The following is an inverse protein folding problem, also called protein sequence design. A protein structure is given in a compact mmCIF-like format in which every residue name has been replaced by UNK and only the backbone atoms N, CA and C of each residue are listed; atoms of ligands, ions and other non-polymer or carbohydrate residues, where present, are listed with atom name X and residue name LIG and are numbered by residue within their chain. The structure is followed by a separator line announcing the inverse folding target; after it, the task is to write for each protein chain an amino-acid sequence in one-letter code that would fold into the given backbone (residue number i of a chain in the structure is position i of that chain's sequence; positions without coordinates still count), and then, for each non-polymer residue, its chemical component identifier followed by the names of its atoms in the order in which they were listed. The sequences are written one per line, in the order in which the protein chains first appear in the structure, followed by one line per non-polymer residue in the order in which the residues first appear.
data_IF_956764066453
#
_entry.id   IF_956764066453
#
_cell.length_a   1.000
_cell.length_b   1.000
_cell.length_c   1.000
_cell.angle_alpha   90.00
_cell.angle_beta   90.00
_cell.angle_gamma   90.00
#
_symmetry.space_group_name_H-M   'P 1'
#
loop_
_entity.id
_entity.type
_entity.pdbx_description
1 polymer ?
#
# COMPACT_ATOMS: atom_id res chain seq x y z
N UNK A 1 23.11 -10.33 6.61
CA UNK A 1 22.75 -9.10 6.66
C UNK A 1 21.12 -8.73 7.37
N UNK A 2 21.32 -7.77 7.66
CA UNK A 2 19.86 -7.28 8.71
C UNK A 2 18.96 -7.04 7.73
N UNK A 3 17.74 -7.70 7.60
CA UNK A 3 16.69 -6.77 7.02
C UNK A 3 16.30 -5.62 7.54
N UNK A 4 16.13 -4.34 7.46
CA UNK A 4 15.38 -3.49 7.55
C UNK A 4 14.50 -2.50 6.48
N UNK A 5 13.76 -1.85 6.95
CA UNK A 5 12.83 -1.16 5.95
C UNK A 5 14.07 0.12 5.67
N UNK A 6 13.50 0.23 4.62
CA UNK A 6 14.22 1.54 3.67
C UNK A 6 13.37 2.44 3.24
N UNK A 7 13.77 3.71 2.93
CA UNK A 7 12.71 4.66 2.53
C UNK A 7 12.53 4.42 1.02
N UNK A 8 13.09 3.98 -0.03
CA UNK A 8 12.71 3.35 -0.76
C UNK A 8 10.99 2.36 -0.77
N UNK A 9 11.36 1.56 0.22
CA UNK A 9 9.82 0.81 0.47
C UNK A 9 8.73 1.67 0.94
N UNK A 10 9.17 3.05 0.86
CA UNK A 10 8.11 4.00 0.77
C UNK A 10 7.74 4.22 -0.37
N UNK A 11 8.20 4.19 -1.30
CA UNK A 11 8.32 4.87 -2.57
C UNK A 11 7.05 4.84 -3.55
N UNK A 12 6.05 3.97 -3.49
CA UNK A 12 4.98 3.23 -4.19
C UNK A 12 5.54 2.62 -5.80
N UNK A 13 7.04 2.61 -5.56
CA UNK A 13 7.64 1.87 -6.71
C UNK A 13 8.03 0.72 -6.39
N UNK A 14 8.91 0.08 -7.27
CA UNK A 14 9.47 -1.82 -7.09
C UNK A 14 9.38 -1.68 -6.09
N UNK A 15 10.60 -1.26 -4.85
CA UNK A 15 11.31 -1.53 -3.52
C UNK A 15 9.48 -2.01 -2.96
N UNK A 16 8.35 -0.96 -2.88
CA UNK A 16 7.53 -1.14 -2.01
C UNK A 16 6.67 -1.99 -2.88
N UNK A 17 6.26 -2.71 -3.91
CA UNK A 17 5.79 -3.46 -4.35
C UNK A 17 6.52 -4.81 -4.33
N UNK A 18 7.31 -5.04 -3.88
CA UNK A 18 8.49 -6.59 -3.58
C UNK A 18 8.09 -6.53 -2.27
N UNK A 19 8.13 -5.49 -1.49
CA UNK A 19 7.94 -5.52 0.07
C UNK A 19 6.31 -6.01 0.41
N UNK A 20 5.56 -5.53 -0.11
CA UNK A 20 3.95 -5.66 -0.32
C UNK A 20 3.88 -7.03 -0.47
N UNK A 21 4.41 -7.67 -1.88
CA UNK A 21 4.41 -9.08 -2.62
C UNK A 21 5.24 -10.24 -1.23
N UNK A 22 6.14 -10.11 -0.80
CA UNK A 22 6.84 -10.88 -0.51
C UNK A 22 6.69 -10.78 1.44
N UNK A 23 5.87 -10.18 1.67
CA UNK A 23 5.28 -9.75 3.15
C UNK A 23 4.12 -10.00 3.39
N UNK A 24 3.46 -8.80 2.67
CA UNK A 24 1.76 -8.73 3.20
C UNK A 24 1.39 -9.92 2.64
N UNK A 25 1.56 -9.83 1.44
CA UNK A 25 0.44 -11.00 0.34
C UNK A 25 0.85 -12.40 0.84
N UNK A 26 2.17 -12.22 1.24
CA UNK A 26 2.88 -13.86 1.77
C UNK A 26 1.83 -14.09 3.13
N UNK A 27 1.35 -13.56 3.93
CA UNK A 27 0.81 -13.57 5.36
C UNK A 27 -0.55 -13.39 4.97
N UNK A 28 -1.16 -12.39 4.34
CA UNK A 28 -2.33 -12.10 4.44
C UNK A 28 -3.28 -12.29 3.20
N UNK A 29 -2.87 -13.44 1.66
CA UNK A 29 -3.49 -13.75 1.12
C UNK A 29 -5.01 -14.19 1.26
N UNK A 30 -5.47 -13.54 0.32
CA UNK A 30 -7.27 -13.70 -0.12
C UNK A 30 -7.41 -13.08 -1.38
N UNK A 31 -8.53 -13.88 -1.94
CA UNK A 31 -9.23 -13.37 -2.92
C UNK A 31 -9.59 -11.74 -3.41
N UNK A 32 -9.46 -10.87 -1.93
CA UNK A 32 -10.39 -9.65 -2.04
C UNK A 32 -8.68 -8.83 -2.62
N UNK A 33 -7.44 -9.33 -1.57
CA UNK A 33 -6.35 -8.72 -2.20
C UNK A 33 -5.36 -8.88 -3.11
N UNK A 34 -5.36 -10.31 -3.70
CA UNK A 34 -5.15 -10.74 -4.54
C UNK A 34 -5.30 -9.52 -5.77
N UNK A 35 -6.60 -9.17 -6.20
CA UNK A 35 -6.96 -8.11 -6.66
C UNK A 35 -5.92 -7.08 -7.20
N UNK A 36 -4.97 -6.62 -5.99
CA UNK A 36 -4.34 -5.14 -5.97
C UNK A 36 -4.97 -3.88 -6.64
N UNK A 37 -6.22 -3.94 -6.55
CA UNK A 37 -6.69 -2.48 -7.13
C UNK A 37 -6.46 -1.35 -5.97
N UNK A 38 -7.04 -0.27 -5.72
CA UNK A 38 -6.81 0.84 -5.40
C UNK A 38 -7.88 0.51 -3.65
N UNK A 39 -8.92 -0.08 -3.84
CA UNK A 39 -9.82 -0.44 -2.59
C UNK A 39 -10.49 -1.83 -2.72
N UNK A 40 -10.49 -2.08 -1.62
CA UNK A 40 -11.31 -3.66 -1.17
C UNK A 40 -12.74 -3.57 -1.20
N UNK A 41 -13.09 -4.67 -2.22
CA UNK A 41 -14.51 -4.50 -2.67
C UNK A 41 -15.11 -5.71 -1.47
N UNK A 42 -15.89 -5.24 -0.63
CA UNK A 42 -16.20 -6.13 0.31
C UNK A 42 -18.35 -6.12 0.54
N UNK A 43 -18.94 -7.15 1.42
CA UNK A 43 -20.43 -6.96 0.67
C UNK A 43 -20.99 -7.43 -0.25
N UNK A 44 -20.38 -8.31 -0.84
CA UNK A 44 -21.06 -8.13 -2.29
C UNK A 44 -21.24 -7.38 -3.34
N UNK A 45 -19.90 -6.18 -2.96
CA UNK A 45 -20.27 -5.20 -4.43
C UNK A 45 -20.72 -3.98 -3.67
N UNK A 46 -21.52 -4.00 -2.12
CA UNK A 46 -21.95 -2.91 -1.48
C UNK A 46 -21.42 -2.03 -1.05
N UNK A 47 -20.30 -2.25 -0.86
CA UNK A 47 -18.90 -1.46 -0.02
C UNK A 47 -17.82 -1.44 -0.88
N UNK A 48 -16.81 -0.41 -1.02
CA UNK A 48 -15.86 -0.11 -1.43
C UNK A 48 -14.77 0.73 -0.51
N UNK A 49 -13.97 -0.09 0.50
CA UNK A 49 -13.34 0.75 1.22
C UNK A 49 -11.36 1.05 0.68
N UNK A 50 -11.05 1.80 0.63
CA UNK A 50 -9.65 2.62 0.91
C UNK A 50 -9.82 3.46 2.30
N UNK A 51 -7.67 3.31 2.09
CA UNK A 51 -6.79 3.99 3.35
C UNK A 51 -5.67 4.60 2.78
N UNK A 52 -5.49 5.76 3.19
CA UNK A 52 -4.21 6.16 2.76
C UNK A 52 -3.66 7.22 4.09
N UNK A 53 -2.39 7.66 3.93
CA UNK A 53 -1.98 8.35 4.85
C UNK A 53 -0.75 9.44 4.35
N UNK A 54 -0.77 10.81 4.45
CA UNK A 54 -0.50 11.71 4.29
C UNK A 54 0.99 12.57 5.08
N UNK A 55 1.55 11.91 4.66
CA UNK A 55 3.37 13.01 5.38
C UNK A 55 3.84 13.24 4.38
N UNK A 56 3.33 14.32 3.24
CA UNK A 56 3.95 15.11 2.40
C UNK A 56 4.76 16.30 3.71
N UNK A 57 5.80 16.90 3.19
CA UNK A 57 6.54 18.20 4.08
C UNK A 57 7.42 18.87 3.05
N UNK A 58 7.42 20.09 2.96
CA UNK A 58 6.86 20.79 3.99
C UNK A 58 4.73 20.95 4.30
N UNK A 59 4.89 21.18 5.14
CA UNK A 59 2.95 21.52 5.27
C UNK A 59 2.02 21.95 4.42
N UNK A 60 3.05 23.05 3.80
CA UNK A 60 2.88 24.48 2.56
C UNK A 60 3.58 24.66 1.41
N UNK A 61 3.30 24.49 0.79
CA UNK A 61 4.08 24.15 -0.88
C UNK A 61 3.04 24.71 -2.21
N UNK A 62 4.29 25.42 -3.23
CA UNK A 62 3.06 25.58 -4.34
C UNK A 62 2.07 24.67 -4.79
N UNK A 63 0.53 24.73 -4.95
CA UNK A 63 -0.21 23.86 -5.12
C UNK A 63 -0.99 23.24 -4.09
N UNK A 64 -0.41 22.90 -2.97
CA UNK A 64 -0.81 22.79 -1.61
C UNK A 64 -0.21 23.10 -0.43
#
# INVERSE_FOLDING_TARGET
MNKQITLAMGNGGEENNELISKIFYKAFKNDILEKSEDAAVIQNGELVFSTDSFTVSPLFFPGG
#
